data_IF_241186091941
#
_entry.id   IF_241186091941
#
_cell.length_a   1.000
_cell.length_b   1.000
_cell.length_c   1.000
_cell.angle_alpha   90.00
_cell.angle_beta   90.00
_cell.angle_gamma   90.00
#
_symmetry.space_group_name_H-M   'P 1'
#
loop_
_entity.id
_entity.type
_entity.pdbx_description
1 polymer ?
#
# COMPACT_ATOMS: atom_id res chain seq x y z
N UNK A 1 17.85 -5.86 18.43
CA UNK A 1 18.03 -5.39 17.21
C UNK A 1 16.33 -6.06 17.04
N UNK A 2 15.39 -4.10 16.56
CA UNK A 2 14.49 -4.35 16.19
C UNK A 2 14.17 -5.49 15.20
N UNK A 3 13.04 -6.47 15.33
CA UNK A 3 12.86 -7.41 13.97
C UNK A 3 12.45 -6.38 12.82
N UNK A 4 11.74 -5.10 13.20
CA UNK A 4 11.13 -4.75 12.20
C UNK A 4 11.92 -3.44 11.31
N UNK A 5 12.91 -3.09 12.22
CA UNK A 5 13.96 -2.06 11.48
C UNK A 5 14.47 -2.17 9.95
N UNK A 6 14.02 -1.62 9.16
CA UNK A 6 14.41 -2.11 7.60
C UNK A 6 15.68 -0.50 7.41
N UNK A 7 15.64 0.11 7.87
CA UNK A 7 16.63 1.37 7.94
C UNK A 7 17.88 1.54 7.37
N UNK A 8 18.72 0.14 7.58
CA UNK A 8 19.76 -0.28 6.58
C UNK A 8 19.50 -1.06 5.07
N UNK A 9 18.04 -1.10 4.76
CA UNK A 9 17.80 -1.29 3.29
C UNK A 9 18.88 0.00 2.33
N UNK A 10 19.04 1.18 2.87
CA UNK A 10 19.72 1.94 2.11
C UNK A 10 21.03 1.69 2.07
N UNK A 11 21.40 0.77 2.66
CA UNK A 11 22.78 0.00 2.70
C UNK A 11 22.96 -1.13 0.75
N UNK A 12 23.87 -0.43 0.21
CA UNK A 12 23.92 -1.92 -1.12
C UNK A 12 24.50 -3.33 -0.90
N UNK A 13 23.57 -4.26 -1.21
CA UNK A 13 24.27 -5.56 -1.57
C UNK A 13 26.23 -5.57 -1.48
N UNK A 14 26.64 -6.23 -1.29
CA UNK A 14 27.68 -7.12 -1.71
C UNK A 14 27.73 -7.42 -3.09
N UNK A 15 28.31 -7.63 -4.12
CA UNK A 15 28.06 -7.91 -5.66
C UNK A 15 27.46 -9.87 -5.70
N UNK A 16 28.64 -10.04 -4.98
CA UNK A 16 28.04 -11.93 -4.93
C UNK A 16 27.05 -12.13 -4.53
N UNK A 17 26.55 -11.60 -3.46
CA UNK A 17 25.51 -11.75 -2.85
C UNK A 17 24.25 -11.39 -3.56
N UNK A 18 24.00 -10.08 -4.04
CA UNK A 18 23.07 -9.60 -5.24
C UNK A 18 23.00 -10.68 -6.62
N UNK A 19 24.24 -11.06 -7.07
CA UNK A 19 23.77 -11.66 -8.37
C UNK A 19 23.42 -13.50 -7.73
N UNK A 20 24.01 -13.66 -6.60
CA UNK A 20 23.40 -15.08 -6.05
C UNK A 20 21.37 -14.71 -5.94
N UNK A 21 21.41 -13.91 -5.27
CA UNK A 21 20.27 -13.36 -5.22
C UNK A 21 19.13 -13.19 -6.74
N UNK A 22 19.74 -12.52 -7.24
CA UNK A 22 19.06 -12.29 -8.88
C UNK A 22 19.05 -13.44 -9.52
N UNK A 23 19.92 -14.44 -9.41
CA UNK A 23 19.85 -15.37 -9.99
C UNK A 23 18.34 -16.91 -9.50
N UNK A 24 18.02 -16.28 -8.21
CA UNK A 24 16.92 -16.96 -7.31
C UNK A 24 17.91 -17.89 -6.76
N UNK A 25 18.79 -17.88 -6.58
CA UNK A 25 19.86 -19.52 -5.55
C UNK A 25 19.72 -18.53 -4.25
N UNK A 26 19.00 -18.85 -3.37
CA UNK A 26 18.44 -18.68 -2.31
C UNK A 26 19.73 -19.23 -1.37
N UNK A 27 19.74 -20.64 -1.19
CA UNK A 27 20.86 -21.70 -0.68
C UNK A 27 22.24 -20.88 -0.56
N UNK A 28 22.48 -20.73 -2.23
CA UNK A 28 23.88 -19.77 -1.81
C UNK A 28 23.98 -18.53 -1.26
N UNK A 29 22.87 -17.74 -1.73
CA UNK A 29 22.87 -16.19 -0.97
C UNK A 29 22.55 -16.34 0.45
N UNK A 30 22.10 -17.41 1.20
CA UNK A 30 22.25 -17.42 2.66
C UNK A 30 23.81 -18.00 2.88
N UNK A 31 24.03 -18.90 2.14
CA UNK A 31 25.71 -18.88 2.44
C UNK A 31 26.87 -18.44 2.49
N UNK A 32 26.79 -17.52 1.78
CA UNK A 32 27.47 -15.93 1.31
C UNK A 32 27.27 -14.90 2.07
N UNK A 33 25.87 -14.43 2.68
CA UNK A 33 25.48 -13.68 3.77
C UNK A 33 25.89 -14.74 5.63
N UNK A 34 25.79 -15.91 5.60
CA UNK A 34 26.68 -16.14 6.94
C UNK A 34 27.98 -16.37 6.99
N UNK A 35 28.64 -16.42 5.77
CA UNK A 35 30.59 -16.41 5.69
C UNK A 35 30.91 -15.04 5.79
N UNK A 36 30.41 -13.61 5.15
CA UNK A 36 30.55 -12.71 5.38
C UNK A 36 30.06 -11.93 6.77
N UNK A 37 29.08 -12.40 7.39
CA UNK A 37 28.68 -12.39 9.13
C UNK A 37 29.68 -12.87 9.97
N UNK A 38 30.75 -14.11 9.74
CA UNK A 38 31.82 -14.52 9.97
C UNK A 38 33.11 -13.77 10.22
N UNK A 39 32.98 -12.83 9.35
CA UNK A 39 34.17 -12.53 8.59
C UNK A 39 34.21 -10.84 9.87
N UNK A 40 35.39 -11.02 10.56
CA UNK A 40 35.98 -9.91 11.46
C UNK A 40 36.35 -8.47 10.88
N UNK A 41 36.87 -8.79 9.58
CA UNK A 41 36.49 -7.52 8.63
C UNK A 41 35.27 -6.68 8.79
N UNK A 42 34.52 -7.05 8.23
CA UNK A 42 33.11 -6.42 7.97
C UNK A 42 32.66 -4.91 8.63
N UNK A 43 32.32 -4.39 8.41
CA UNK A 43 31.52 -3.10 9.35
C UNK A 43 30.09 -4.11 10.35
N UNK A 44 29.65 -2.92 10.92
CA UNK A 44 28.91 -3.18 11.60
C UNK A 44 27.38 -3.19 10.84
N UNK A 45 27.42 -1.63 10.36
CA UNK A 45 26.37 -1.37 9.13
C UNK A 45 26.41 -2.40 7.94
N UNK A 46 27.48 -3.28 7.62
CA UNK A 46 27.27 -4.05 6.69
C UNK A 46 27.00 -5.41 7.18
N UNK A 47 26.89 -5.70 8.79
CA UNK A 47 26.37 -6.52 9.13
C UNK A 47 24.94 -6.20 9.31
N UNK A 48 24.26 -5.12 9.59
CA UNK A 48 22.82 -5.07 10.02
C UNK A 48 22.50 -5.41 8.67
N UNK A 49 23.24 -4.79 7.29
CA UNK A 49 21.73 -4.77 6.27
C UNK A 49 21.98 -6.57 6.04
N UNK A 50 22.97 -6.88 6.29
CA UNK A 50 22.65 -8.49 6.13
C UNK A 50 21.86 -9.31 6.66
N UNK A 51 21.97 -8.77 7.80
CA UNK A 51 20.66 -9.17 8.92
C UNK A 51 19.28 -9.08 8.26
N UNK A 52 19.33 -7.96 7.66
CA UNK A 52 18.05 -7.01 7.21
C UNK A 52 17.43 -8.32 5.72
N UNK A 53 18.52 -8.39 5.07
CA UNK A 53 18.75 -9.31 3.81
C UNK A 53 17.95 -10.68 4.18
N UNK A 54 18.50 -11.28 5.30
CA UNK A 54 17.94 -12.98 5.70
C UNK A 54 16.34 -13.01 5.62
N UNK A 55 15.53 -11.63 6.11
CA UNK A 55 14.51 -11.40 6.32
C UNK A 55 14.16 -11.34 4.86
N UNK A 56 14.34 -10.25 3.96
CA UNK A 56 14.27 -10.36 3.07
C UNK A 56 13.98 -11.72 2.01
N UNK A 57 14.67 -12.28 2.12
CA UNK A 57 14.67 -12.95 1.05
C UNK A 57 13.35 -14.28 1.69
N UNK A 58 12.82 -14.18 2.72
CA UNK A 58 11.95 -15.14 2.88
C UNK A 58 10.54 -14.57 2.25
N UNK A 59 10.16 -13.29 1.79
CA UNK A 59 9.25 -12.50 0.90
C UNK A 59 9.20 -13.75 -0.14
N UNK A 60 10.88 -14.15 -0.67
CA UNK A 60 11.10 -14.81 -2.10
C UNK A 60 10.91 -16.29 -1.70
N UNK A 61 10.62 -16.93 -0.63
CA UNK A 61 10.33 -18.26 -0.15
C UNK A 61 9.41 -18.07 0.07
N UNK A 62 8.33 -17.29 0.22
CA UNK A 62 6.87 -17.18 0.27
C UNK A 62 6.15 -17.44 -1.11
N UNK A 63 5.01 -18.18 -0.86
CA UNK A 63 4.49 -18.45 -2.46
C UNK A 63 3.71 -17.64 -3.41
N UNK A 64 4.44 -16.53 -3.45
CA UNK A 64 4.21 -15.35 -4.43
C UNK A 64 4.04 -15.60 -5.59
N UNK A 65 5.36 -16.73 -6.01
CA UNK A 65 6.10 -16.85 -7.47
C UNK A 65 5.84 -18.31 -7.95
N UNK A 66 4.40 -18.86 -7.88
CA UNK A 66 4.64 -20.25 -7.46
C UNK A 66 4.62 -20.61 -9.52
N UNK A 67 4.57 -20.21 -10.43
CA UNK A 67 4.51 -20.62 -11.95
C UNK A 67 5.28 -20.56 -12.76
N UNK A 68 5.89 -21.34 -12.79
CA UNK A 68 6.84 -21.43 -13.77
C UNK A 68 6.46 -20.77 -15.44
N UNK A 69 7.41 -20.87 -16.13
CA UNK A 69 6.91 -20.37 -17.66
C UNK A 69 5.66 -21.41 -18.24
N UNK A 70 6.47 -22.32 -18.59
CA UNK A 70 5.27 -23.45 -19.31
C UNK A 70 3.83 -23.44 -18.26
N UNK A 71 3.75 -23.05 -17.40
CA UNK A 71 2.38 -22.96 -16.16
C UNK A 71 1.58 -21.62 -16.96
N UNK A 72 2.51 -20.56 -16.42
CA UNK A 72 2.11 -19.20 -16.95
C UNK A 72 1.96 -19.02 -18.21
N UNK A 73 2.17 -19.73 -19.61
CA UNK A 73 1.66 -20.32 -20.89
C UNK A 73 0.32 -20.89 -20.62
N UNK A 74 0.24 -21.85 -19.90
CA UNK A 74 -1.09 -22.25 -19.90
C UNK A 74 -2.37 -21.74 -19.36
N UNK A 75 -1.79 -21.41 -18.22
CA UNK A 75 -3.04 -20.17 -17.92
C UNK A 75 -3.15 -19.14 -18.54
N UNK A 76 -1.93 -18.03 -19.41
CA UNK A 76 -2.50 -17.35 -20.64
C UNK A 76 -3.63 -17.80 -21.14
N UNK A 77 -3.19 -18.99 -22.00
CA UNK A 77 -4.39 -19.49 -22.69
C UNK A 77 -5.36 -19.66 -22.14
N UNK A 78 -5.39 -20.34 -21.31
CA UNK A 78 -7.09 -20.62 -20.70
C UNK A 78 -7.87 -19.32 -19.81
N UNK A 79 -7.51 -18.60 -20.15
CA UNK A 79 -7.94 -17.02 -19.60
C UNK A 79 -8.11 -15.96 -20.56
N UNK A 80 -7.59 -15.97 -21.48
CA UNK A 80 -7.83 -15.64 -23.00
C UNK A 80 -7.88 -15.48 -24.57
N UNK A 81 -9.23 -15.25 -25.17
CA UNK A 81 -9.09 -15.28 -26.23
C UNK A 81 -8.26 -15.21 -27.21
N UNK A 82 -8.29 -16.05 -28.29
CA UNK A 82 -6.62 -16.07 -28.97
C UNK A 82 -5.34 -15.50 -28.61
N UNK A 83 -4.75 -16.41 -27.34
CA UNK A 83 -3.89 -15.60 -27.24
C UNK A 83 -2.24 -16.41 -27.59
N UNK A 84 -1.42 -15.60 -28.34
CA UNK A 84 -0.36 -16.28 -28.78
C UNK A 84 1.00 -16.12 -28.11
N UNK A 85 1.96 -17.29 -27.58
CA UNK A 85 2.72 -17.53 -26.87
C UNK A 85 3.67 -16.20 -27.01
N UNK A 86 3.95 -15.34 -27.76
CA UNK A 86 4.98 -14.16 -28.12
C UNK A 86 4.53 -13.21 -27.26
N UNK A 87 2.89 -13.37 -26.80
CA UNK A 87 2.47 -12.31 -26.43
C UNK A 87 3.01 -12.21 -24.26
N UNK A 88 2.79 -12.68 -23.82
CA UNK A 88 3.98 -13.09 -22.62
C UNK A 88 5.32 -12.73 -22.79
N UNK A 89 6.00 -12.89 -23.62
CA UNK A 89 7.40 -12.64 -23.86
C UNK A 89 7.51 -10.98 -24.33
N UNK A 90 6.71 -10.49 -24.88
CA UNK A 90 6.30 -8.90 -25.00
C UNK A 90 5.74 -8.69 -23.45
N UNK A 91 5.20 -9.02 -22.87
CA UNK A 91 4.28 -8.41 -21.27
C UNK A 91 5.42 -8.93 -20.34
N UNK A 92 6.87 -9.40 -20.91
CA UNK A 92 8.34 -9.87 -19.75
C UNK A 92 8.41 -8.39 -19.90
N UNK A 93 9.13 -8.26 -21.61
CA UNK A 93 9.71 -7.29 -21.93
C UNK A 93 9.46 -6.30 -21.94
N UNK A 94 8.71 -5.73 -21.64
CA UNK A 94 7.92 -4.41 -21.50
C UNK A 94 7.48 -4.34 -19.89
N UNK A 95 7.65 -5.31 -19.31
CA UNK A 95 7.26 -4.93 -17.73
C UNK A 95 6.25 -5.12 -17.09
N UNK A 96 5.36 -5.00 -17.59
CA UNK A 96 4.37 -5.71 -17.41
C UNK A 96 3.32 -6.76 -16.73
N UNK A 97 4.01 -7.73 -16.33
CA UNK A 97 4.27 -8.88 -15.44
C UNK A 97 4.90 -9.14 -14.35
N UNK A 98 4.95 -9.44 -13.65
CA UNK A 98 5.99 -9.19 -12.07
C UNK A 98 6.33 -10.83 -12.50
N UNK A 99 7.99 -10.77 -12.79
CA UNK A 99 8.45 -12.23 -12.62
C UNK A 99 9.63 -11.90 -11.91
N UNK A 100 10.48 -13.12 -11.39
CA UNK A 100 11.82 -13.35 -10.98
C UNK A 100 12.58 -14.66 -11.24
N UNK A 101 14.06 -14.75 -10.82
CA UNK A 101 14.72 -15.74 -11.33
C UNK A 101 14.75 -16.54 -10.21
N UNK A 102 14.09 -18.17 -10.32
CA UNK A 102 14.01 -18.96 -9.19
C UNK A 102 15.61 -20.34 -9.60
N UNK A 103 16.70 -20.31 -9.11
CA UNK A 103 17.78 -21.30 -9.81
C UNK A 103 17.87 -21.19 -11.07
N UNK A 104 18.06 -19.63 -11.99
CA UNK A 104 18.08 -19.39 -13.15
C UNK A 104 16.55 -19.84 -14.17
N UNK A 105 15.79 -19.95 -13.15
CA UNK A 105 14.51 -20.19 -14.04
C UNK A 105 13.29 -18.90 -14.24
N UNK A 106 12.41 -18.50 -14.62
CA UNK A 106 11.92 -17.81 -15.04
C UNK A 106 10.67 -18.46 -14.17
N UNK A 107 10.14 -17.19 -13.25
CA UNK A 107 8.97 -17.45 -12.06
C UNK A 107 7.90 -16.46 -12.17
N UNK A 108 6.54 -16.76 -12.39
CA UNK A 108 5.50 -15.05 -12.53
C UNK A 108 4.87 -15.35 -10.90
N UNK A 109 4.60 -13.87 -10.97
CA UNK A 109 3.59 -13.61 -9.72
C UNK A 109 2.67 -14.34 -9.51
N UNK A 110 2.11 -14.69 -8.68
CA UNK A 110 0.20 -15.34 -8.38
C UNK A 110 -1.00 -14.49 -8.99
N UNK A 111 -0.48 -13.06 -8.90
CA UNK A 111 -1.43 -12.44 -8.90
C UNK A 111 -1.35 -11.62 -11.01
N UNK A 112 -0.19 -12.33 -11.78
CA UNK A 112 0.31 -11.08 -12.96
C UNK A 112 -1.12 -11.75 -13.75
N UNK A 113 -2.23 -12.45 -14.15
CA UNK A 113 -3.18 -12.38 -14.90
C UNK A 113 -4.05 -11.55 -14.42
N UNK A 114 -4.59 -11.67 -13.43
CA UNK A 114 -5.60 -10.49 -12.56
C UNK A 114 -4.81 -8.93 -12.30
N UNK A 115 -3.49 -8.64 -12.53
CA UNK A 115 -2.60 -7.60 -12.84
C UNK A 115 -3.24 -7.13 -14.24
N UNK A 116 -3.34 -8.08 -15.32
CA UNK A 116 -3.14 -7.87 -16.72
C UNK A 116 -4.93 -6.86 -17.14
N UNK A 117 -5.77 -8.04 -16.68
CA UNK A 117 -7.10 -7.72 -16.30
C UNK A 117 -7.29 -6.57 -16.23
N UNK A 118 -7.10 -6.06 -14.69
CA UNK A 118 -7.01 -4.78 -14.30
C UNK A 118 -6.48 -3.81 -14.71
N UNK A 119 -4.91 -3.52 -15.85
CA UNK A 119 -4.66 -2.68 -16.81
C UNK A 119 -4.22 -2.52 -17.28
N UNK A 120 -4.81 -3.76 -18.32
CA UNK A 120 -4.83 -3.65 -20.04
C UNK A 120 -6.29 -4.06 -20.85
N UNK A 121 -6.75 -2.86 -21.49
CA UNK A 121 -7.88 -3.17 -22.33
C UNK A 121 -8.23 -4.02 -22.99
N UNK A 122 -6.83 -4.15 -23.84
CA UNK A 122 -6.60 -5.41 -24.70
C UNK A 122 -6.75 -6.72 -23.63
N UNK A 123 -6.27 -6.94 -23.38
CA UNK A 123 -6.31 -7.67 -22.27
C UNK A 123 -7.52 -8.46 -21.18
N UNK A 124 -8.32 -7.16 -20.94
CA UNK A 124 -9.72 -7.39 -20.29
C UNK A 124 -11.13 -7.57 -20.95
N UNK A 125 -10.55 -6.63 -22.82
CA UNK A 125 -11.92 -7.62 -23.36
C UNK A 125 -11.87 -8.65 -24.52
N UNK A 126 -10.63 -9.78 -24.01
CA UNK A 126 -10.58 -10.93 -24.36
C UNK A 126 -10.70 -11.86 -22.94
N UNK A 127 -10.90 -11.59 -22.04
CA UNK A 127 -10.62 -12.54 -20.84
C UNK A 127 -11.95 -12.88 -20.93
N UNK A 128 -12.10 -14.21 -20.42
CA UNK A 128 -12.96 -15.81 -20.48
C UNK A 128 -14.18 -15.44 -19.32
N UNK A 129 -13.73 -14.36 -17.71
CA UNK A 129 -14.12 -14.90 -16.80
C UNK A 129 -15.47 -13.64 -16.58
N UNK A 130 -16.65 -14.14 -16.95
CA UNK A 130 -17.51 -12.71 -16.48
C UNK A 130 -17.66 -12.09 -15.16
N UNK A 131 -17.83 -12.91 -13.95
CA UNK A 131 -18.20 -12.62 -12.71
C UNK A 131 -16.96 -11.65 -12.30
N UNK A 132 -15.92 -11.64 -12.10
CA UNK A 132 -15.03 -10.52 -11.78
C UNK A 132 -15.56 -8.88 -12.91
N UNK A 133 -15.84 -9.20 -14.32
CA UNK A 133 -16.38 -7.85 -14.55
C UNK A 133 -17.32 -7.49 -14.66
N UNK A 134 -18.62 -7.89 -13.68
CA UNK A 134 -19.80 -7.08 -13.23
C UNK A 134 -19.98 -6.51 -12.16
N UNK A 135 -18.89 -7.04 -11.05
CA UNK A 135 -18.40 -6.66 -9.82
C UNK A 135 -17.27 -5.23 -10.10
N UNK A 136 -16.74 -4.78 -10.83
CA UNK A 136 -15.76 -3.82 -11.12
C UNK A 136 -16.20 -2.63 -11.94
N UNK A 137 -17.52 -3.41 -12.56
CA UNK A 137 -18.22 -2.02 -13.09
C UNK A 137 -19.21 -1.37 -12.64
N UNK A 138 -20.11 -2.40 -11.44
CA UNK A 138 -20.57 -1.96 -10.49
C UNK A 138 -19.72 -0.83 -9.49
N UNK A 139 -18.69 -1.36 -9.16
CA UNK A 139 -17.65 -0.18 -8.23
C UNK A 139 -17.45 0.87 -9.15
N UNK A 140 -17.25 1.06 -10.18
CA UNK A 140 -16.75 2.14 -11.40
C UNK A 140 -17.84 3.02 -11.14
N UNK A 141 -19.39 2.16 -11.04
CA UNK A 141 -20.42 3.26 -11.31
C UNK A 141 -20.52 3.86 -9.73
N UNK A 142 -20.83 3.12 -8.29
CA UNK A 142 -20.60 3.61 -7.10
C UNK A 142 -19.67 4.65 -6.70
N UNK A 143 -18.67 4.98 -7.42
CA UNK A 143 -17.08 5.92 -7.42
C UNK A 143 -17.84 6.71 -8.05
N UNK A 144 -18.44 6.70 -9.14
CA UNK A 144 -18.39 7.79 -9.98
C UNK A 144 -20.12 8.56 -9.65
N UNK A 145 -20.77 8.18 -9.04
CA UNK A 145 -22.12 8.36 -8.26
C UNK A 145 -21.57 9.13 -6.85
N UNK A 146 -20.58 9.04 -6.26
CA UNK A 146 -20.00 9.36 -5.15
C UNK A 146 -19.32 10.57 -5.64
N UNK A 147 -18.56 10.81 -6.84
CA UNK A 147 -18.31 11.91 -6.86
C UNK A 147 -18.98 13.09 -7.69
N UNK A 148 -20.06 12.31 -8.17
CA UNK A 148 -21.19 13.40 -8.69
C UNK A 148 -21.79 13.85 -7.06
N UNK A 149 -22.22 13.12 -6.23
CA UNK A 149 -22.87 13.65 -5.05
C UNK A 149 -21.98 14.50 -4.25
N UNK A 150 -20.73 13.99 -4.06
CA UNK A 150 -19.56 15.25 -3.32
C UNK A 150 -19.85 16.64 -3.74
N UNK A 151 -19.55 16.84 -5.24
CA UNK A 151 -19.62 17.82 -5.77
C UNK A 151 -20.71 18.87 -5.63
N UNK A 152 -22.14 18.12 -5.94
CA UNK A 152 -23.19 18.79 -5.44
C UNK A 152 -23.62 19.08 -3.96
N UNK A 153 -23.17 18.33 -3.19
CA UNK A 153 -23.25 18.04 -1.81
C UNK A 153 -22.30 19.45 -0.73
N UNK A 154 -21.37 19.54 -1.75
CA UNK A 154 -19.88 19.72 -1.08
C UNK A 154 -18.99 18.61 0.57
N UNK A 155 -19.73 17.77 0.80
CA UNK A 155 -19.75 16.60 1.87
C UNK A 155 -20.13 15.63 1.78
N UNK A 156 -19.52 14.88 1.91
CA UNK A 156 -20.64 13.03 2.82
C UNK A 156 -20.28 12.79 3.82
N UNK A 157 -21.11 11.72 4.16
CA UNK A 157 -20.41 10.98 5.73
C UNK A 157 -21.00 9.77 5.52
N UNK A 158 -20.36 8.54 5.82
CA UNK A 158 -20.71 7.55 5.60
C UNK A 158 -20.66 6.85 7.26
N UNK A 159 -21.96 5.83 7.57
CA UNK A 159 -21.56 5.01 9.19
C UNK A 159 -21.22 3.63 8.27
N UNK A 160 -20.29 3.32 8.45
CA UNK A 160 -19.63 1.77 7.85
C UNK A 160 -19.99 0.97 9.55
N UNK A 161 -20.24 -0.24 9.17
CA UNK A 161 -20.03 -1.26 10.10
C UNK A 161 -19.07 -2.29 9.13
N UNK A 162 -18.27 -2.49 9.86
CA UNK A 162 -17.14 -4.11 9.62
C UNK A 162 -16.92 -5.13 10.20
N UNK A 163 -16.66 -5.76 9.62
CA UNK A 163 -16.56 -7.36 10.33
C UNK A 163 -15.30 -7.76 10.34
N UNK A 164 -14.03 -7.94 10.45
CA UNK A 164 -12.48 -8.57 10.57
C UNK A 164 -12.15 -9.82 11.10
N UNK A 165 -11.95 -10.61 10.79
CA UNK A 165 -10.90 -11.95 11.31
C UNK A 165 -9.31 -12.23 10.84
N UNK A 166 -8.88 -13.11 11.35
CA UNK A 166 -7.82 -13.51 11.21
C UNK A 166 -7.62 -14.48 11.62
N UNK A 167 -6.57 -15.71 11.49
CA UNK A 167 -6.53 -16.78 11.67
C UNK A 167 -5.01 -17.56 10.85
N UNK A 168 -4.58 -18.21 11.82
CA UNK A 168 -3.28 -19.11 10.98
C UNK A 168 -4.17 -19.97 10.03
N UNK A 169 -3.55 -20.17 9.22
CA UNK A 169 -4.04 -21.53 8.60
C UNK A 169 -3.47 -22.68 8.61
N UNK A 170 -2.04 -22.66 9.31
CA UNK A 170 -1.28 -24.28 10.33
C UNK A 170 -2.53 -24.39 11.51
N UNK A 171 -2.53 -25.60 11.94
CA UNK A 171 -2.47 -25.66 13.32
C UNK A 171 -1.48 -25.41 14.22
N UNK A 172 -1.74 -24.84 15.05
CA UNK A 172 -1.03 -24.59 16.59
C UNK A 172 -0.91 -25.45 17.74
N UNK A 173 -0.26 -25.79 18.33
CA UNK A 173 -0.26 -26.49 19.76
C UNK A 173 0.11 -25.53 20.84
N UNK A 174 -0.55 -26.04 21.81
CA UNK A 174 -0.29 -25.14 23.18
C UNK A 174 1.08 -24.60 23.47
N UNK A 175 1.77 -25.42 23.16
CA UNK A 175 3.83 -25.22 23.45
C UNK A 175 3.99 -24.59 22.44
N UNK A 176 3.15 -23.47 21.29
CA UNK A 176 3.88 -22.52 20.47
C UNK A 176 3.25 -21.23 20.93
N UNK A 177 2.76 -21.31 21.92
CA UNK A 177 1.52 -19.55 22.94
C UNK A 177 2.78 -19.18 23.77
N UNK A 178 2.56 -18.36 23.74
CA UNK A 178 1.42 -17.28 23.50
C UNK A 178 1.01 -17.01 22.17
N UNK A 179 -0.18 -16.44 21.71
CA UNK A 179 -0.25 -16.14 20.29
C UNK A 179 -0.69 -14.89 20.40
N UNK A 180 -0.80 -13.98 19.68
CA UNK A 180 -0.59 -12.90 19.37
C UNK A 180 -1.53 -11.96 18.04
N UNK A 181 -3.04 -11.76 17.97
CA UNK A 181 -2.84 -11.08 16.87
C UNK A 181 -3.43 -9.91 16.98
N UNK A 182 -3.13 -9.13 16.06
CA UNK A 182 -3.41 -7.54 16.13
C UNK A 182 -4.17 -7.51 14.45
N UNK A 183 -5.77 -7.03 15.01
CA UNK A 183 -6.29 -5.74 13.64
C UNK A 183 -6.66 -5.08 13.69
N UNK A 184 -6.39 -4.19 12.76
CA UNK A 184 -6.72 -2.80 12.42
C UNK A 184 -8.11 -2.14 12.44
N UNK A 185 -8.08 -0.79 13.38
CA UNK A 185 -8.84 -0.27 13.55
C UNK A 185 -8.76 0.96 13.06
N UNK A 186 -10.24 1.75 12.69
CA UNK A 186 -10.25 2.95 11.98
C UNK A 186 -9.26 4.10 13.02
N UNK A 187 -8.55 5.04 12.59
CA UNK A 187 -8.22 5.74 13.22
C UNK A 187 -8.35 7.16 13.52
N UNK A 188 -7.87 8.08 14.09
CA UNK A 188 -8.36 9.43 14.34
C UNK A 188 -7.36 10.02 13.31
N UNK A 189 -8.59 10.66 12.05
CA UNK A 189 -7.81 11.74 10.85
C UNK A 189 -8.38 13.19 11.07
N UNK A 190 -9.14 12.91 12.18
CA UNK A 190 -10.12 14.53 12.31
C UNK A 190 -11.64 14.23 11.20
N UNK A 191 -11.61 13.19 10.46
CA UNK A 191 -12.80 12.86 9.67
C UNK A 191 -13.51 11.35 10.13
N UNK A 192 -12.59 10.87 10.74
CA UNK A 192 -13.55 10.09 11.44
C UNK A 192 -14.06 10.43 13.20
N UNK A 193 -15.14 9.67 12.98
CA UNK A 193 -16.04 9.89 14.44
C UNK A 193 -16.71 8.35 14.35
N UNK A 194 -17.27 8.65 15.88
CA UNK A 194 -18.33 7.80 16.58
C UNK A 194 -17.53 6.07 16.41
N UNK A 195 -16.47 5.65 16.37
CA UNK A 195 -15.77 4.48 16.10
C UNK A 195 -15.73 4.13 17.72
N UNK A 196 -16.63 2.40 17.30
CA UNK A 196 -16.80 1.22 18.37
C UNK A 196 -16.72 0.29 17.82
N UNK A 197 -16.13 -0.41 19.47
CA UNK A 197 -16.29 -1.82 18.83
C UNK A 197 -17.37 -2.53 19.34
N UNK A 198 -18.49 -3.26 18.45
CA UNK A 198 -19.50 -4.04 18.70
C UNK A 198 -19.76 -5.26 19.69
N UNK A 199 -18.57 -5.60 18.57
CA UNK A 199 -18.47 -7.39 19.24
C UNK A 199 -16.85 -8.45 18.73
N UNK A 200 -16.67 -8.80 19.65
CA UNK A 200 -15.27 -9.47 19.90
C UNK A 200 -15.51 -10.76 19.92
N UNK A 201 -14.49 -11.46 19.00
CA UNK A 201 -14.18 -13.23 19.68
C UNK A 201 -12.49 -13.31 19.49
N UNK A 202 -12.25 -14.34 20.67
CA UNK A 202 -11.14 -14.06 21.69
C UNK A 202 -10.86 -13.26 22.22
N UNK A 203 -9.63 -13.62 23.47
CA UNK A 203 -9.32 -12.74 24.89
C UNK A 203 -8.63 -11.11 24.29
N UNK A 204 -9.04 -10.08 24.30
CA UNK A 204 -8.60 -9.09 23.81
C UNK A 204 -7.72 -8.54 24.77
N UNK A 205 -6.41 -8.33 24.33
CA UNK A 205 -5.24 -7.90 25.40
C UNK A 205 -5.34 -6.64 25.49
N UNK A 206 -5.54 -5.63 24.35
CA UNK A 206 -5.73 -4.67 24.32
C UNK A 206 -6.14 -3.56 22.97
N UNK A 207 -6.62 -2.40 23.66
CA UNK A 207 -7.32 -1.61 22.28
C UNK A 207 -6.34 -0.32 22.23
N UNK A 208 -5.80 -0.04 20.83
CA UNK A 208 -4.86 1.15 20.82
C UNK A 208 -5.75 2.13 20.97
N UNK A 209 -4.87 3.62 21.74
CA UNK A 209 -5.59 4.50 21.69
C UNK A 209 -6.30 5.49 20.00
N UNK A 210 -7.34 6.23 19.97
CA UNK A 210 -8.04 6.11 19.05
C UNK A 210 -6.54 7.02 17.74
N UNK A 211 -6.33 7.82 18.80
CA UNK A 211 -4.99 8.56 17.51
C UNK A 211 -3.86 7.66 17.00
N UNK A 212 -3.60 6.78 17.88
CA UNK A 212 -2.66 5.56 17.58
C UNK A 212 -1.72 5.95 15.69
N UNK A 213 -1.10 5.98 15.47
CA UNK A 213 -0.32 6.20 14.26
C UNK A 213 -0.43 4.89 13.61
N UNK A 214 -0.40 3.50 14.01
CA UNK A 214 -1.24 2.52 13.28
C UNK A 214 -2.14 1.79 14.23
N UNK A 215 -3.74 1.65 14.09
CA UNK A 215 -4.26 1.75 15.61
C UNK A 215 -5.00 0.28 14.82
N UNK A 216 -4.79 -0.45 16.38
CA UNK A 216 -5.17 -1.84 16.13
C UNK A 216 -5.93 -2.27 17.53
N UNK A 217 -6.84 -3.60 17.33
CA UNK A 217 -6.75 -3.99 18.56
C UNK A 217 -6.20 -5.36 18.60
N UNK A 218 -5.61 -5.58 20.18
CA UNK A 218 -4.91 -6.88 20.13
C UNK A 218 -5.44 -8.25 20.97
N UNK A 219 -5.26 -9.23 20.44
CA UNK A 219 -6.10 -10.41 21.04
C UNK A 219 -4.54 -11.30 21.67
N UNK A 220 -4.62 -11.95 22.92
CA UNK A 220 -3.86 -12.62 23.59
C UNK A 220 -4.32 -13.91 23.64
N UNK A 221 -3.84 -14.85 23.57
CA UNK A 221 -4.41 -16.47 24.16
C UNK A 221 -2.97 -17.26 24.38
N UNK A 222 -3.25 -18.21 24.96
CA UNK A 222 -2.26 -19.39 25.49
C UNK A 222 -2.95 -20.54 24.64
N UNK A 223 -4.38 -20.67 24.67
CA UNK A 223 -5.59 -21.88 24.04
C UNK A 223 -5.33 -22.00 22.16
N UNK A 224 -4.94 -22.86 22.14
CA UNK A 224 -4.74 -22.97 20.11
C UNK A 224 -6.12 -22.90 20.22
N UNK A 225 -7.17 -23.80 20.34
CA UNK A 225 -8.85 -23.21 20.07
C UNK A 225 -9.25 -22.12 19.89
N UNK A 226 -8.80 -21.57 20.66
CA UNK A 226 -9.48 -19.88 20.50
C UNK A 226 -8.06 -18.75 19.53
N UNK A 227 -7.25 -19.12 19.06
CA UNK A 227 -6.83 -18.06 18.13
C UNK A 227 -7.13 -17.55 16.91
N UNK A 228 -8.35 -17.76 16.64
CA UNK A 228 -9.41 -17.14 15.87
C UNK A 228 -9.83 -15.73 16.47
N UNK A 229 -9.08 -14.50 16.06
CA UNK A 229 -9.73 -12.87 16.58
C UNK A 229 -10.66 -12.39 15.48
N UNK A 230 -11.48 -12.08 15.94
CA UNK A 230 -12.38 -11.67 14.94
C UNK A 230 -13.00 -10.08 16.02
N UNK A 231 -13.58 -8.92 15.55
CA UNK A 231 -13.99 -7.94 15.74
C UNK A 231 -14.95 -7.20 14.45
N UNK A 232 -16.10 -7.07 15.39
CA UNK A 232 -16.87 -6.22 14.57
C UNK A 232 -17.16 -5.34 14.70
N UNK A 233 -16.70 -3.78 14.12
CA UNK A 233 -16.54 -2.36 14.83
C UNK A 233 -17.74 -1.57 13.72
N UNK A 234 -17.73 -0.34 14.42
CA UNK A 234 -18.68 0.95 13.50
C UNK A 234 -18.04 2.14 13.53
N UNK A 235 -17.91 2.93 12.62
CA UNK A 235 -17.29 4.42 12.36
C UNK A 235 -18.21 4.88 11.57
N UNK A 236 -17.97 6.32 11.44
CA UNK A 236 -18.37 6.98 10.71
C UNK A 236 -17.30 8.23 10.19
N UNK A 237 -17.01 8.14 8.78
CA UNK A 237 -16.07 8.29 7.79
C UNK A 237 -16.75 10.15 7.55
N UNK A 238 -16.68 11.37 7.20
CA UNK A 238 -17.19 12.20 6.63
C UNK A 238 -15.59 12.69 5.89
N UNK A 239 -16.13 12.73 4.27
CA UNK A 239 -15.46 13.15 3.29
C UNK A 239 -16.03 14.60 2.59
N UNK A 240 -15.05 15.89 2.71
CA UNK A 240 -15.33 17.10 2.27
C UNK A 240 -14.33 17.55 1.24
N UNK A 241 -15.41 17.69 -0.15
CA UNK A 241 -15.03 18.39 -1.51
C UNK A 241 -14.44 19.75 -1.38
N UNK A 242 -13.26 19.46 -1.89
CA UNK A 242 -12.56 20.96 -2.57
C UNK A 242 -12.34 20.88 -3.88
N UNK A 243 -12.68 22.19 -4.68
CA UNK A 243 -12.51 22.41 -5.91
C UNK A 243 -11.33 23.17 -5.46
N UNK A 244 -10.08 21.90 -6.28
CA UNK A 244 -8.73 22.81 -6.93
C UNK A 244 -8.74 23.19 -7.93
N UNK A 245 -9.43 22.84 -9.12
CA UNK A 245 -9.35 23.06 -10.23
C UNK A 245 -10.06 24.24 -11.15
N UNK A 246 -10.84 25.06 -9.66
CA UNK A 246 -11.24 25.97 -9.28
C UNK A 246 -10.27 26.98 -9.37
N UNK A 247 -9.36 27.30 -8.63
CA UNK A 247 -8.78 27.77 -8.15
C UNK A 247 -7.13 27.81 -9.03
N UNK A 248 -7.02 26.74 -9.59
CA UNK A 248 -6.10 26.45 -11.08
C UNK A 248 -6.46 27.61 -11.82
N UNK A 249 -8.15 27.19 -12.22
CA UNK A 249 -8.32 28.34 -13.49
C UNK A 249 -8.36 30.07 -13.47
N UNK A 250 -8.57 30.19 -11.96
CA UNK A 250 -8.63 31.34 -11.75
C UNK A 250 -7.18 31.96 -11.33
N UNK A 251 -5.80 30.78 -11.56
CA UNK A 251 -4.31 31.31 -11.57
C UNK A 251 -4.56 31.70 -9.84
N UNK A 252 -4.72 30.94 -9.11
CA UNK A 252 -4.72 31.58 -7.51
C UNK A 252 -3.34 31.57 -7.04
N UNK A 253 -2.87 32.35 -6.33
CA UNK A 253 -1.54 32.22 -5.97
C UNK A 253 -1.73 31.16 -4.12
N UNK A 254 -0.97 30.34 -4.33
CA UNK A 254 -1.40 29.64 -2.55
C UNK A 254 0.33 29.94 -2.63
N UNK A 255 0.48 30.85 -1.26
CA UNK A 255 1.91 30.88 -1.04
C UNK A 255 3.05 29.91 -0.56
N UNK A 256 4.12 30.21 -0.52
CA UNK A 256 5.24 29.54 0.30
C UNK A 256 5.08 28.88 1.91
N UNK A 257 5.28 27.97 2.63
CA UNK A 257 5.55 27.76 3.80
C UNK A 257 5.96 28.78 4.00
N UNK A 258 5.72 29.18 5.45
CA UNK A 258 6.83 30.03 6.21
C UNK A 258 7.50 28.93 6.95
N UNK A 259 9.23 29.62 7.70
CA UNK A 259 9.59 29.02 8.12
C UNK A 259 9.17 28.49 9.71
N UNK A 260 7.94 28.71 10.29
CA UNK A 260 7.39 28.16 11.52
C UNK A 260 6.68 26.90 10.86
N UNK A 261 5.79 27.11 10.06
CA UNK A 261 5.22 25.92 9.14
C UNK A 261 6.50 24.68 8.43
N UNK A 262 7.05 25.62 7.80
CA UNK A 262 8.45 23.93 7.90
C UNK A 262 9.32 23.06 8.88
N UNK A 263 9.33 23.98 10.05
CA UNK A 263 9.75 23.67 11.68
C UNK A 263 8.59 22.35 12.08
N UNK A 264 7.53 23.07 11.97
CA UNK A 264 5.86 22.15 12.19
C UNK A 264 5.57 20.93 11.37
N UNK A 265 6.21 20.90 10.45
CA UNK A 265 5.71 20.01 9.40
C UNK A 265 7.35 19.08 8.75
N UNK A 266 8.13 19.35 9.78
CA UNK A 266 9.69 18.24 9.36
C UNK A 266 9.59 16.88 9.33
N UNK A 267 8.39 16.32 9.99
CA UNK A 267 7.88 14.71 9.40
C UNK A 267 7.63 14.79 8.36
N UNK A 268 6.61 15.69 7.89
CA UNK A 268 5.97 15.51 6.46
C UNK A 268 6.52 15.84 5.25
N UNK A 269 7.65 16.89 5.79
CA UNK A 269 8.82 17.45 4.55
C UNK A 269 9.81 16.55 4.50
N UNK A 270 10.48 16.08 5.52
CA UNK A 270 11.78 15.45 5.32
C UNK A 270 11.59 13.67 4.76
N UNK A 271 13.33 13.43 4.22
CA UNK A 271 13.34 11.95 3.98
C UNK A 271 12.72 11.26 5.32
N UNK A 272 12.52 9.73 4.89
CA UNK A 272 11.83 9.16 5.76
C UNK A 272 12.47 7.39 5.23
N UNK A 273 14.20 7.08 5.27
CA UNK A 273 14.84 6.43 4.87
C UNK A 273 14.04 4.37 5.57
N UNK A 274 14.18 3.96 4.74
CA UNK A 274 14.50 4.12 3.51
C UNK A 274 14.08 3.72 2.40
N UNK A 275 12.88 4.36 2.28
CA UNK A 275 11.31 4.24 1.73
C UNK A 275 11.03 5.29 0.87
N UNK A 276 11.48 6.71 1.87
CA UNK A 276 11.18 8.02 1.38
C UNK A 276 12.42 8.51 0.96
N UNK A 277 13.45 8.60 -0.06
CA UNK A 277 15.02 9.59 -0.02
C UNK A 277 14.69 9.75 -1.25
N UNK A 278 15.47 11.15 -1.00
CA UNK A 278 15.82 12.31 -2.15
C UNK A 278 16.90 12.32 -2.94
N UNK A 279 16.50 10.88 -3.61
CA UNK A 279 18.06 10.54 -4.44
C UNK A 279 18.20 10.88 -5.88
N UNK A 280 19.70 11.32 -6.16
CA UNK A 280 20.01 12.31 -7.14
C UNK A 280 18.74 11.90 -8.75
N UNK A 281 18.42 10.72 -8.83
CA UNK A 281 17.56 10.60 -9.63
C UNK A 281 16.27 11.25 -9.99
N UNK A 282 15.79 10.97 -8.13
CA UNK A 282 14.37 12.04 -8.14
C UNK A 282 14.94 13.10 -8.36
N UNK A 283 15.78 13.80 -7.76
CA UNK A 283 16.09 15.43 -7.73
C UNK A 283 16.05 15.41 -9.52
N UNK A 284 16.50 15.20 -10.99
CA UNK A 284 16.13 15.50 -11.65
C UNK A 284 14.83 15.34 -12.06
N UNK A 285 14.34 14.27 -11.83
CA UNK A 285 12.95 13.83 -12.29
C UNK A 285 12.01 14.72 -12.10
N UNK A 286 12.04 15.85 -10.71
CA UNK A 286 11.59 16.42 -9.95
C UNK A 286 11.65 17.62 -11.18
N UNK A 287 12.61 18.16 -11.88
CA UNK A 287 12.89 18.89 -12.63
C UNK A 287 12.21 19.33 -13.92
N UNK A 288 11.85 17.88 -14.33
CA UNK A 288 11.40 17.79 -15.59
C UNK A 288 9.63 17.64 -15.55
N UNK A 289 9.52 17.27 -14.08
CA UNK A 289 7.66 17.61 -13.72
C UNK A 289 7.32 18.77 -13.87
N UNK A 290 8.60 19.50 -12.70
CA UNK A 290 8.08 21.25 -12.29
C UNK A 290 8.59 22.30 -13.22
N UNK A 291 9.18 22.35 -14.91
CA UNK A 291 9.42 23.35 -15.33
C UNK A 291 8.65 24.82 -14.96
N UNK A 292 7.26 24.26 -15.37
CA UNK A 292 5.85 25.69 -15.16
C UNK A 292 5.50 25.92 -14.08
N UNK A 293 5.56 25.40 -12.91
CA UNK A 293 4.95 25.49 -11.86
C UNK A 293 5.16 26.41 -11.18
N UNK A 294 4.72 27.34 -10.79
CA UNK A 294 4.56 28.41 -10.05
C UNK A 294 4.50 28.67 -8.44
N UNK A 295 3.85 27.54 -8.07
CA UNK A 295 3.51 27.75 -6.38
C UNK A 295 3.09 26.26 -5.93
N UNK A 296 3.18 25.92 -4.44
CA UNK A 296 2.38 24.46 -4.24
C UNK A 296 1.34 23.81 -4.77
N UNK A 297 0.44 24.84 -5.04
CA UNK A 297 -0.72 23.99 -5.99
C UNK A 297 -0.36 23.56 -7.11
N UNK A 298 0.11 24.50 -8.10
CA UNK A 298 0.44 24.29 -9.36
C UNK A 298 1.79 22.90 -9.13
N UNK A 299 2.58 22.75 -8.20
CA UNK A 299 4.02 21.57 -8.23
C UNK A 299 2.96 20.44 -7.77
N UNK A 300 1.69 20.34 -6.85
CA UNK A 300 1.55 19.46 -6.12
C UNK A 300 0.66 18.53 -7.66
N UNK A 301 -0.37 19.71 -8.61
CA UNK A 301 -1.07 18.74 -9.73
C UNK A 301 0.07 18.32 -10.59
N UNK A 302 1.46 19.14 -11.05
CA UNK A 302 2.17 18.89 -11.95
C UNK A 302 2.41 16.79 -11.36
N UNK A 303 3.00 16.49 -10.12
CA UNK A 303 3.81 15.53 -9.65
C UNK A 303 1.89 14.35 -9.89
N UNK A 304 0.86 15.19 -8.70
CA UNK A 304 -0.24 13.87 -9.25
C UNK A 304 -0.43 13.88 -10.85
N UNK A 305 -0.54 14.67 -11.51
CA UNK A 305 -0.29 14.15 -13.22
C UNK A 305 0.42 13.13 -13.86
N UNK A 306 2.09 13.75 -13.28
CA UNK A 306 3.05 12.65 -13.35
C UNK A 306 2.75 11.14 -13.02
N UNK A 307 2.38 10.85 -11.98
CA UNK A 307 2.16 9.78 -10.94
C UNK A 307 1.21 8.79 -11.79
N UNK A 308 0.24 9.71 -12.08
CA UNK A 308 -1.02 9.38 -12.69
C UNK A 308 -1.49 8.50 -14.02
N UNK A 309 -0.78 9.20 -14.83
CA UNK A 309 -0.36 9.56 -16.31
C UNK A 309 1.08 8.68 -16.56
N UNK A 310 1.58 8.38 -16.26
CA UNK A 310 3.10 7.99 -16.44
C UNK A 310 3.59 6.58 -15.36
N UNK A 311 3.08 6.49 -14.26
CA UNK A 311 3.20 5.42 -13.74
C UNK A 311 1.61 4.33 -13.32
N UNK A 312 2.15 2.83 -14.53
CA UNK A 312 1.11 2.00 -14.37
C UNK A 312 0.95 0.83 -13.28
N UNK A 313 -0.49 0.94 -12.69
CA UNK A 313 -0.81 0.08 -11.60
C UNK A 313 -0.33 -1.63 -11.83
N UNK A 314 0.93 -1.73 -10.65
CA UNK A 314 1.15 -3.02 -10.70
C UNK A 314 0.71 -3.81 -9.52
N UNK A 315 0.22 -5.07 -8.76
CA UNK A 315 0.95 -6.06 -8.09
C UNK A 315 2.06 -5.67 -7.64
N UNK A 316 2.23 -5.84 -6.07
CA UNK A 316 3.67 -5.43 -5.25
C UNK A 316 3.86 -6.78 -4.92
N UNK A 317 5.55 -7.21 -4.68
CA UNK A 317 5.58 -7.93 -3.53
C UNK A 317 5.56 -7.37 -2.65
N UNK A 318 5.90 -8.24 -1.52
CA UNK A 318 5.70 -6.92 0.16
C UNK A 318 6.75 -6.16 0.26
N UNK A 319 6.30 -5.19 0.56
CA UNK A 319 7.24 -3.87 0.55
C UNK A 319 8.68 -3.61 1.03
N UNK A 320 8.79 -4.94 2.43
CA UNK A 320 10.08 -4.77 2.68
C UNK A 320 11.07 -5.45 1.94
N UNK A 321 10.85 -6.03 0.64
CA UNK A 321 11.69 -6.86 -0.46
C UNK A 321 12.13 -5.37 -0.74
N UNK A 322 11.16 -4.45 -1.02
CA UNK A 322 11.97 -3.31 -1.44
C UNK A 322 12.62 -2.08 -1.50
N UNK A 323 14.07 -2.26 -1.84
CA UNK A 323 15.19 -1.54 -1.12
C UNK A 323 14.63 0.29 -0.63
N UNK A 324 14.25 1.21 -1.90
CA UNK A 324 13.79 2.26 -1.76
C UNK A 324 12.27 2.22 -2.15
N UNK A 325 11.35 2.37 -2.01
CA UNK A 325 10.06 2.17 -2.63
C UNK A 325 9.77 3.35 -3.45
N UNK A 326 9.52 4.24 -2.92
CA UNK A 326 9.77 5.99 -4.03
C UNK A 326 10.71 5.63 -4.97
N UNK A 327 12.08 5.49 -4.86
CA UNK A 327 12.89 5.17 -6.26
C UNK A 327 12.31 4.50 -7.48
N UNK A 328 12.44 3.37 -6.77
CA UNK A 328 11.71 1.59 -7.45
C UNK A 328 10.21 2.56 -8.39
N UNK A 329 9.48 3.02 -8.01
CA UNK A 329 8.37 3.36 -8.08
C UNK A 329 8.85 4.56 -9.85
N UNK A 330 9.49 5.53 -9.58
CA UNK A 330 9.59 5.90 -10.44
C UNK A 330 10.91 5.88 -11.40
N UNK A 331 11.59 4.65 -11.16
CA UNK A 331 12.66 4.35 -12.20
C UNK A 331 11.83 3.14 -12.78
N UNK A 332 10.71 1.86 -12.25
CA UNK A 332 10.44 0.92 -13.58
C UNK A 332 8.89 1.42 -14.00
N UNK A 333 8.53 2.87 -13.03
CA UNK A 333 7.30 3.51 -13.97
C UNK A 333 6.35 2.45 -13.81
N UNK A 334 5.77 1.34 -12.17
CA UNK A 334 4.99 0.59 -12.13
C UNK A 334 4.86 0.94 -10.41
N UNK A 335 3.80 0.75 -9.74
CA UNK A 335 3.50 0.62 -8.35
C UNK A 335 1.88 0.17 -8.10
N UNK A 336 1.98 -0.11 -7.13
CA UNK A 336 0.46 -0.72 -6.48
C UNK A 336 -0.06 0.61 -5.84
N UNK A 337 -1.00 0.52 -5.27
CA UNK A 337 -1.67 1.91 -4.59
C UNK A 337 -0.50 2.78 -3.34
N UNK A 338 0.08 1.77 -2.51
CA UNK A 338 1.04 2.14 -1.96
C UNK A 338 2.63 2.65 -2.32
N UNK A 339 2.95 1.90 -3.18
CA UNK A 339 3.89 2.13 -3.94
C UNK A 339 4.03 3.97 -4.82
N UNK A 340 2.92 3.86 -5.77
CA UNK A 340 2.58 5.08 -5.86
C UNK A 340 2.43 6.35 -4.87
N UNK A 341 1.55 5.88 -4.20
CA UNK A 341 1.18 7.22 -3.04
C UNK A 341 2.56 7.58 -2.31
N UNK A 342 3.73 6.76 -2.16
CA UNK A 342 5.36 6.87 -1.78
C UNK A 342 5.95 7.87 -2.47
N UNK A 343 6.23 7.28 -3.70
CA UNK A 343 6.71 8.46 -4.95
C UNK A 343 5.54 9.92 -4.95
N UNK A 344 4.58 9.82 -5.06
CA UNK A 344 3.58 11.40 -4.72
C UNK A 344 4.36 11.85 -3.53
N UNK A 345 4.26 11.23 -2.16
CA UNK A 345 4.48 12.03 -1.36
C UNK A 345 5.89 12.43 -1.14
N UNK A 346 6.97 11.20 -1.92
CA UNK A 346 8.76 11.67 -1.50
C UNK A 346 8.84 12.93 -2.88
N UNK A 347 8.19 13.31 -3.79
CA UNK A 347 8.12 14.42 -5.12
C UNK A 347 7.68 15.33 -3.91
N UNK A 348 6.49 15.35 -3.97
CA UNK A 348 6.01 16.83 -2.83
C UNK A 348 6.99 17.28 -2.01
N UNK A 349 7.81 16.46 -0.97
CA UNK A 349 8.14 16.63 -0.32
C UNK A 349 9.58 17.21 -0.71
N UNK A 350 9.99 16.77 -1.77
CA UNK A 350 11.17 17.47 -2.10
C UNK A 350 10.79 18.84 -2.98
N UNK A 351 9.41 18.77 -3.35
CA UNK A 351 8.85 20.29 -3.82
C UNK A 351 8.20 20.63 -2.58
N UNK A 352 9.65 20.28 -1.63
CA UNK A 352 8.71 21.49 -0.23
C UNK A 352 7.19 21.72 0.09
N UNK A 353 6.12 20.68 -0.66
CA UNK A 353 5.39 20.35 -0.26
C UNK A 353 4.94 19.37 0.99
N UNK A 354 4.59 19.64 1.90
CA UNK A 354 4.21 18.63 3.29
C UNK A 354 3.11 17.73 2.75
N UNK A 355 3.92 16.20 3.04
CA UNK A 355 3.03 15.45 2.97
C UNK A 355 2.88 14.01 3.36
N UNK A 356 1.75 12.77 3.86
CA UNK A 356 1.90 12.59 4.58
C UNK A 356 1.17 11.09 4.09
N UNK A 357 1.43 10.24 4.40
CA UNK A 357 0.61 8.76 4.32
C UNK A 357 -0.14 8.52 4.68
N UNK A 358 -1.14 7.54 4.27
CA UNK A 358 -2.38 6.99 5.02
C UNK A 358 -3.05 6.08 4.19
N UNK A 359 -3.36 4.63 5.49
CA UNK A 359 -3.59 3.92 4.72
C UNK A 359 -4.29 2.68 5.78
N UNK A 360 -5.56 1.64 4.76
CA UNK A 360 -6.10 0.64 5.54
C UNK A 360 -6.97 0.39 4.46
N UNK A 361 -8.27 -0.13 4.81
CA UNK A 361 -9.23 -0.68 3.66
C UNK A 361 -10.01 0.63 2.39
N UNK A 362 -9.97 0.08 1.81
CA UNK A 362 -11.30 0.47 0.85
C UNK A 362 -12.66 -0.57 0.92
N UNK A 363 -13.40 0.20 1.70
CA UNK A 363 -14.81 -0.20 1.54
C UNK A 363 -15.62 -0.07 0.86
N UNK A 364 -16.21 -0.92 0.50
CA UNK A 364 -17.62 -0.49 -0.83
C UNK A 364 -18.80 -1.65 -0.81
N UNK A 365 -19.96 -1.28 -1.65
CA UNK A 365 -20.90 -2.42 -1.44
C UNK A 365 -20.24 -3.79 -1.87
N UNK A 366 -19.63 -3.27 -3.10
CA UNK A 366 -19.06 -4.33 -3.84
C UNK A 366 -17.50 -5.02 -3.74
N UNK A 367 -16.75 -4.63 -2.48
CA UNK A 367 -15.78 -4.97 -2.35
C UNK A 367 -14.74 -4.35 -0.79
N UNK A 368 -14.18 -5.27 -0.48
CA UNK A 368 -13.30 -4.60 1.22
C UNK A 368 -11.68 -5.11 0.67
N UNK A 369 -11.42 -4.15 0.51
CA UNK A 369 -9.69 -4.90 0.44
C UNK A 369 -8.26 -3.77 0.77
N UNK A 370 -7.44 -3.61 0.89
CA UNK A 370 -6.06 -2.93 1.30
C UNK A 370 -6.12 -1.94 0.11
N UNK A 371 -5.46 -0.53 0.73
CA UNK A 371 -5.69 0.55 -0.12
C UNK A 371 -4.75 1.54 1.07
N UNK A 372 -4.18 2.31 -0.09
CA UNK A 372 -3.73 3.41 0.52
C UNK A 372 -3.62 4.58 -0.36
N UNK A 373 -3.51 5.52 0.20
CA UNK A 373 -3.80 6.89 -0.43
C UNK A 373 -2.59 8.23 0.46
N UNK A 374 -2.33 8.97 -0.19
CA UNK A 374 -1.85 10.46 0.35
C UNK A 374 -2.50 11.65 0.81
N UNK A 375 -1.97 12.32 1.74
CA UNK A 375 -2.45 13.58 2.06
C UNK A 375 -1.12 14.60 1.68
N UNK A 376 -1.67 15.95 1.44
CA UNK A 376 -0.65 17.00 0.95
C UNK A 376 -1.04 18.32 1.78
N UNK A 377 -0.14 19.19 2.31
CA UNK A 377 -1.05 20.57 2.60
C UNK A 377 -0.30 21.85 1.71
N UNK A 378 -1.53 22.44 1.85
CA UNK A 378 -1.49 24.07 1.26
C UNK A 378 -1.93 24.96 2.16
N UNK A 379 -0.84 25.92 2.37
CA UNK A 379 -1.33 27.35 2.97
C UNK A 379 -2.86 27.19 2.98
N UNK A 380 -3.67 28.24 3.63
CA UNK A 380 -4.82 28.92 3.21
C UNK A 380 -5.85 27.71 3.39
N UNK A 381 -5.74 26.03 2.57
CA UNK A 381 -6.92 25.06 2.66
C UNK A 381 -6.44 24.30 3.83
N UNK A 382 -5.25 24.38 4.41
CA UNK A 382 -5.17 22.68 5.16
C UNK A 382 -4.18 21.14 4.53
N UNK A 383 -4.44 20.36 5.34
CA UNK A 383 -4.79 18.83 4.88
C UNK A 383 -5.64 18.16 3.86
N UNK A 384 -5.25 18.26 2.35
CA UNK A 384 -6.29 17.86 1.48
C UNK A 384 -5.95 16.23 1.10
N UNK A 385 -6.84 15.78 0.32
CA UNK A 385 -6.18 13.81 0.21
C UNK A 385 -5.93 13.92 -1.40
N UNK A 386 -5.30 12.98 -1.84
CA UNK A 386 -4.90 12.73 -3.17
C UNK A 386 -4.59 10.80 -3.15
N UNK A 387 -5.49 10.48 -4.17
CA UNK A 387 -5.44 9.20 -4.36
C UNK A 387 -5.12 8.68 -5.67
N UNK A 388 -3.58 8.59 -5.97
CA UNK A 388 -2.83 8.83 -7.21
C UNK A 388 -3.28 7.19 -7.87
N UNK A 389 -3.90 6.30 -7.06
CA UNK A 389 -4.18 4.90 -7.55
C UNK A 389 -5.55 4.61 -7.72
N UNK A 390 -6.94 4.99 -7.39
CA UNK A 390 -7.46 5.89 -8.11
C UNK A 390 -8.11 6.83 -9.42
N UNK A 391 -6.97 7.60 -8.91
CA UNK A 391 -7.19 8.47 -10.07
C UNK A 391 -6.41 8.46 -11.20
N UNK A 392 -5.40 7.37 -11.44
CA UNK A 392 -4.29 6.66 -12.93
C UNK A 392 -5.53 5.79 -13.16
N UNK A 393 -6.06 4.88 -12.61
CA UNK A 393 -7.13 4.09 -12.74
C UNK A 393 -8.48 4.79 -13.79
N UNK A 394 -8.95 5.64 -13.17
CA UNK A 394 -9.81 6.90 -13.61
C UNK A 394 -9.15 7.74 -15.15
N UNK A 395 -7.95 8.23 -15.23
CA UNK A 395 -7.15 8.28 -16.39
C UNK A 395 -7.31 7.22 -17.79
N UNK A 396 -6.25 5.97 -17.00
CA UNK A 396 -7.13 4.97 -18.06
C UNK A 396 -7.86 4.31 -18.65
N UNK A 397 -9.11 4.52 -17.56
CA UNK A 397 -10.10 4.63 -18.36
C UNK A 397 -11.09 5.24 -19.02
N UNK A 398 -10.47 7.06 -19.05
CA UNK A 398 -11.09 7.90 -19.79
C UNK A 398 -12.03 8.80 -19.12
N UNK A 399 -12.15 8.21 -17.63
CA UNK A 399 -12.86 8.80 -16.87
C UNK A 399 -12.10 10.25 -16.44
N UNK A 400 -12.40 11.31 -16.94
CA UNK A 400 -11.58 12.81 -16.46
C UNK A 400 -12.14 13.51 -15.34
N UNK A 401 -13.43 13.06 -15.21
CA UNK A 401 -14.07 14.24 -13.68
C UNK A 401 -13.41 13.46 -12.98
N UNK A 402 -13.25 11.82 -12.96
CA UNK A 402 -13.03 10.90 -11.26
C UNK A 402 -11.33 11.20 -11.48
N UNK A 403 -10.62 11.39 -12.18
CA UNK A 403 -9.91 11.72 -12.42
C UNK A 403 -9.04 13.06 -11.64
N UNK A 404 -9.92 13.92 -11.84
CA UNK A 404 -9.26 15.68 -11.42
C UNK A 404 -10.30 14.90 -9.96
N UNK A 405 -11.06 14.64 -9.90
CA UNK A 405 -11.74 14.44 -8.22
C UNK A 405 -10.78 14.29 -7.56
N UNK A 406 -9.35 13.19 -7.41
CA UNK A 406 -8.62 12.36 -7.03
C UNK A 406 -7.75 13.07 -6.58
N UNK A 407 -7.34 14.41 -7.45
CA UNK A 407 -6.48 15.44 -6.21
C UNK A 407 -7.28 16.34 -5.71
N UNK A 408 -6.79 16.43 -4.56
CA UNK A 408 -7.75 17.12 -3.45
C UNK A 408 -9.15 16.59 -2.50
N UNK A 409 -9.15 15.42 -3.41
CA UNK A 409 -10.23 14.93 -2.50
C UNK A 409 -10.30 13.19 -2.36
N UNK A 410 -11.24 12.67 -1.51
CA UNK A 410 -11.18 11.11 -0.80
C UNK A 410 -12.80 11.09 -0.69
N UNK A 411 -13.05 9.18 -1.26
CA UNK A 411 -14.52 9.10 -1.29
C UNK A 411 -14.50 8.58 0.41
N UNK A 412 -16.18 8.11 0.80
CA UNK A 412 -16.13 8.00 1.84
C UNK A 412 -16.27 6.42 1.72
N UNK A 413 -15.44 6.04 1.33
CA UNK A 413 -15.82 4.20 1.62
C UNK A 413 -14.11 4.04 2.15
N UNK A 414 -13.60 4.55 3.27
CA UNK A 414 -12.32 4.00 3.79
C UNK A 414 -12.61 3.75 4.96
N UNK A 415 -11.27 2.91 5.71
CA UNK A 415 -11.28 3.00 6.84
C UNK A 415 -9.79 3.24 7.06
N UNK A 416 -9.25 4.04 7.38
CA UNK A 416 -8.15 5.01 7.56
C UNK A 416 -7.41 4.00 8.82
N UNK A 417 -6.67 3.12 8.94
CA UNK A 417 -6.14 2.33 9.94
C UNK A 417 -4.78 2.84 10.56
N UNK A 418 -4.07 3.63 9.37
CA UNK A 418 -2.70 4.45 9.30
C UNK A 418 -2.37 5.53 9.23
N UNK A 419 -1.43 6.45 9.54
CA UNK A 419 -1.21 7.84 9.14
C UNK A 419 0.65 7.37 9.26
N UNK A 420 1.41 6.52 9.09
CA UNK A 420 3.02 6.51 8.67
C UNK A 420 2.77 4.95 8.24
N UNK A 421 3.88 4.85 7.55
CA UNK A 421 4.84 4.22 7.32
C UNK A 421 6.36 3.70 8.46
N UNK A 422 5.74 2.48 8.30
CA UNK A 422 6.62 1.28 9.49
C UNK A 422 6.25 1.74 10.98
N UNK A 423 5.07 2.76 11.61
CA UNK A 423 4.95 2.58 12.85
C UNK A 423 5.01 1.10 13.61
N UNK A 424 5.07 1.23 14.63
CA UNK A 424 4.91 0.70 16.13
C UNK A 424 4.00 0.13 16.45
N UNK A 425 3.22 -1.03 16.62
CA UNK A 425 2.25 -1.44 17.60
C UNK A 425 2.39 -1.29 18.70
N UNK A 426 1.44 -0.73 19.76
CA UNK A 426 1.22 0.00 20.92
C UNK A 426 1.64 -1.48 21.85
N UNK A 427 1.18 -2.70 21.36
CA UNK A 427 1.23 -3.98 22.14
C UNK A 427 2.44 -4.21 21.20
N UNK A 428 3.42 -4.25 21.88
CA UNK A 428 5.00 -4.70 20.53
C UNK A 428 5.09 -6.03 20.14
N UNK A 429 5.15 -6.82 18.71
CA UNK A 429 5.61 -7.77 18.03
C UNK A 429 7.04 -8.42 18.51
N UNK A 430 7.00 -9.39 18.73
CA UNK A 430 8.43 -10.35 18.79
C UNK A 430 9.21 -10.54 17.95
N UNK A 431 8.59 -11.17 16.49
CA UNK A 431 9.39 -11.49 15.35
C UNK A 431 8.77 -9.97 14.37
N UNK A 432 9.22 -10.71 13.20
CA UNK A 432 9.47 -10.04 11.82
C UNK A 432 7.63 -10.07 11.91
N UNK A 433 7.35 -8.47 11.51
CA UNK A 433 6.26 -8.16 11.09
C UNK A 433 5.31 -8.85 9.51
N UNK A 434 4.34 -9.92 9.64
CA UNK A 434 3.77 -10.06 8.00
C UNK A 434 3.99 -8.94 6.88
N UNK A 435 3.60 -7.82 7.71
CA UNK A 435 4.09 -6.59 7.06
C UNK A 435 4.39 -5.17 7.91
N UNK A 436 5.79 -4.89 8.08
CA UNK A 436 6.56 -3.73 8.83
C UNK A 436 6.28 -2.58 8.27
N UNK A 437 5.43 -2.25 7.21
CA UNK A 437 5.37 -0.78 6.55
C UNK A 437 3.53 -0.44 7.07
N UNK A 438 2.46 -1.18 6.72
CA UNK A 438 1.73 -0.57 7.40
C UNK A 438 0.48 -1.61 7.96
N UNK A 439 0.38 -2.80 7.48
CA UNK A 439 -0.66 -3.97 8.27
C UNK A 439 -1.84 -3.42 7.97
N UNK A 440 -2.01 -3.55 6.80
CA UNK A 440 -3.69 -3.23 6.16
C UNK A 440 -4.53 -4.78 7.03
N UNK A 441 -4.05 -5.39 7.13
CA UNK A 441 -4.69 -7.14 6.92
C UNK A 441 -4.49 -8.06 8.56
N UNK A 442 -4.15 -7.21 9.26
CA UNK A 442 -3.95 -7.96 10.74
C UNK A 442 -2.38 -8.91 10.61
N UNK A 443 -2.18 -9.06 11.82
CA UNK A 443 -0.87 -9.71 12.48
C UNK A 443 -1.34 -10.78 13.27
N UNK A 444 -0.13 -11.79 13.02
CA UNK A 444 -0.03 -12.52 13.94
C UNK A 444 1.33 -13.18 14.46
N UNK A 445 1.46 -13.49 15.52
CA UNK A 445 2.63 -14.18 15.77
C UNK A 445 2.24 -14.88 16.86
N UNK A 446 3.14 -16.15 17.07
CA UNK A 446 3.17 -17.42 18.19
C UNK A 446 4.97 -16.86 19.28
N UNK A 447 4.63 -17.77 19.92
CA UNK A 447 6.08 -17.63 21.26
C UNK A 447 7.45 -18.12 20.04
N UNK A 448 6.78 -18.38 19.04
CA UNK A 448 8.28 -19.34 18.31
C UNK A 448 8.46 -18.57 16.77
N UNK A 449 7.43 -17.76 16.51
CA UNK A 449 8.02 -16.77 15.20
C UNK A 449 6.97 -16.10 14.61
N UNK A 450 6.59 -15.30 14.01
CA UNK A 450 5.90 -14.55 12.91
C UNK A 450 5.59 -14.87 12.17
N UNK A 451 4.10 -15.05 11.63
CA UNK A 451 3.43 -15.58 10.40
C UNK A 451 3.16 -14.46 9.18
N UNK A 452 3.82 -14.71 8.17
CA UNK A 452 3.30 -14.13 6.75
C UNK A 452 1.92 -14.15 6.35
N UNK A 453 1.48 -13.61 5.36
CA UNK A 453 0.46 -13.20 4.87
C UNK A 453 -0.14 -14.77 3.84
N UNK A 454 0.81 -15.40 3.38
CA UNK A 454 0.76 -16.79 2.77
C UNK A 454 0.19 -17.78 3.99
N UNK A 455 0.98 -17.47 5.44
CA UNK A 455 0.44 -18.53 6.31
C UNK A 455 -0.96 -17.93 7.33
N UNK A 456 -1.37 -17.12 6.34
CA UNK A 456 -2.69 -16.40 7.26
C UNK A 456 -3.77 -16.48 6.66
N UNK A 457 -5.00 -16.87 7.35
CA UNK A 457 -6.67 -16.51 6.63
C UNK A 457 -7.00 -15.13 7.23
N UNK A 458 -7.15 -14.13 6.56
CA UNK A 458 -7.49 -12.75 6.85
C UNK A 458 -9.22 -12.39 6.24
N UNK A 459 -9.97 -12.13 6.77
CA UNK A 459 -11.03 -12.04 6.01
C UNK A 459 -11.91 -10.11 6.70
N UNK A 460 -12.11 -9.84 5.65
CA UNK A 460 -12.91 -8.08 5.66
C UNK A 460 -14.37 -8.33 5.14
N UNK A 461 -15.23 -7.99 5.91
CA UNK A 461 -16.64 -8.30 5.39
C UNK A 461 -17.67 -6.56 6.01
N UNK A 462 -17.90 -6.21 4.92
CA UNK A 462 -19.05 -4.86 4.76
C UNK A 462 -20.49 -5.44 5.52
N UNK A 463 -20.88 -5.50 6.92
CA UNK A 463 -22.22 -5.29 7.27
C UNK A 463 -23.06 -4.76 7.49
N UNK A 464 -22.91 -3.47 7.21
CA UNK A 464 -23.75 -2.47 6.31
C UNK A 464 -22.61 -0.96 6.09
N UNK A 465 -23.49 -0.42 5.13
CA UNK A 465 -22.88 1.08 5.31
C UNK A 465 -24.17 1.84 4.85
N UNK A 466 -24.26 2.88 5.48
CA UNK A 466 -25.36 4.18 5.43
C UNK A 466 -24.95 5.03 5.52
N UNK A 467 -25.47 5.83 4.20
CA UNK A 467 -25.37 6.96 4.14
C UNK A 467 -26.07 8.03 5.21
N UNK A 468 -25.45 9.64 5.24
CA UNK A 468 -25.61 9.82 6.57
C UNK A 468 -26.40 11.27 5.75
N UNK A 469 -26.55 11.42 4.54
CA UNK A 469 -27.29 12.64 4.04
C UNK A 469 -27.95 13.73 4.63
N UNK A 470 -27.23 15.04 5.42
CA UNK A 470 -27.69 16.11 5.51
C UNK A 470 -28.60 16.53 4.47
N UNK A 471 -29.89 17.11 4.49
CA UNK A 471 -30.61 17.72 3.44
C UNK A 471 -30.10 18.92 3.56
N UNK A 472 -29.75 19.49 2.70
CA UNK A 472 -29.28 20.98 3.21
C UNK A 472 -30.35 21.83 2.88
N UNK A 473 -30.96 22.11 4.17
CA UNK A 473 -31.83 23.41 4.33
C UNK A 473 -32.11 24.49 3.51
#
# INVERSE_FOLDING_TARGET
MDPNDLSNLVVPLPEDIQRAKDFGDFSLTRRLIHQKLNNARISEVLKDRLHTELKVLTVFEAKQYPYEETKALEMMQQSFVDFQREELDRLVEAGEVEWIYLNGKKVFHERFIANLVKTRSDYYTRYLFEEENGIDSARQVELDENVEKMKQLGQRTARIVLKQSLRPLTTLNKEDGPFLTHIPLPRDTGKVANAKILQTKGAVKQIDPFAAPQRTIAFETNDPSSIEATVEHSYELTAVYTDLFQLLDEQTMIRELTESEKNAFASALNEFAPHIQFTPFLQQLLQEILPEAKNPLERAYAIYHFVTTKVTYSFMREYYAIPNISEYCAVNQKGDCGVQALLFITLCRMANIPAEWESGLYVSEFFVGPHDWARFYLPEYGWLYVDVSFGGSAFRGGNEERWLYYFGNLDIFRLPANNCIQGGFTVAKQFLRADPIDNQRGEFESAKKGYRYDELDWQAELIEMTILEKALR
#
